data_IF_748502560169
#
_entry.id   IF_748502560169
#
_cell.length_a   1.000
_cell.length_b   1.000
_cell.length_c   1.000
_cell.angle_alpha   90.00
_cell.angle_beta   90.00
_cell.angle_gamma   90.00
#
_symmetry.space_group_name_H-M   'P 1'
#
loop_
_entity.id
_entity.type
_entity.pdbx_description
1 polymer ?
#
# COMPACT_ATOMS: atom_id res chain seq x y z
N UNK A 1 -26.55 -4.59 12.16
CA UNK A 1 -25.53 -4.48 13.10
C UNK A 1 -24.36 -3.45 12.20
N UNK A 2 -24.74 -1.66 12.17
CA UNK A 2 -23.74 -1.00 11.64
C UNK A 2 -22.50 -1.61 11.72
N UNK A 3 -21.49 -1.55 13.24
CA UNK A 3 -20.34 -2.02 12.95
C UNK A 3 -19.23 -3.06 12.58
N UNK A 4 -19.81 -3.48 11.94
CA UNK A 4 -19.34 -4.68 11.09
C UNK A 4 -19.30 -4.45 10.15
N UNK A 5 -20.58 -3.34 9.08
CA UNK A 5 -20.03 -2.78 7.79
C UNK A 5 -18.99 -1.67 8.04
N UNK A 6 -19.12 -0.70 9.16
CA UNK A 6 -17.63 -0.18 9.14
C UNK A 6 -16.40 -0.80 9.47
N UNK A 7 -16.25 -1.99 10.10
CA UNK A 7 -15.41 -2.16 10.00
C UNK A 7 -14.51 -3.16 8.85
N UNK A 8 -15.29 -3.75 8.14
CA UNK A 8 -15.60 -4.39 7.04
C UNK A 8 -14.61 -3.14 5.46
N UNK A 9 -15.36 -2.25 5.91
CA UNK A 9 -15.00 -0.77 5.19
C UNK A 9 -13.57 -0.55 5.18
N UNK A 10 -12.87 -0.41 6.80
CA UNK A 10 -11.66 -0.33 6.82
C UNK A 10 -10.77 -1.13 6.49
N UNK A 11 -10.95 -2.21 6.68
CA UNK A 11 -10.18 -3.50 6.82
C UNK A 11 -10.07 -2.97 5.11
N UNK A 12 -11.48 -2.98 3.91
CA UNK A 12 -10.94 -2.87 2.82
C UNK A 12 -9.99 -1.85 2.13
N UNK A 13 -9.92 -0.42 3.32
CA UNK A 13 -8.83 0.38 2.89
C UNK A 13 -7.91 0.36 3.28
N UNK A 14 -7.47 -0.43 4.41
CA UNK A 14 -5.83 -0.72 4.85
C UNK A 14 -5.51 -2.05 4.03
N UNK A 15 -6.50 -2.97 3.38
CA UNK A 15 -5.91 -3.98 2.65
C UNK A 15 -5.07 -3.02 1.19
N UNK A 16 -6.21 -1.70 0.50
CA UNK A 16 -6.05 -1.41 -0.30
C UNK A 16 -4.76 -0.88 -0.70
N UNK A 17 -4.21 -0.19 1.09
CA UNK A 17 -3.12 0.67 1.16
C UNK A 17 -2.00 -0.24 1.68
N UNK A 18 -1.86 -0.88 1.98
CA UNK A 18 -1.20 -2.51 1.96
C UNK A 18 -0.04 -2.94 0.82
N UNK A 19 -1.25 -3.02 -0.63
CA UNK A 19 -0.89 -3.23 -1.99
C UNK A 19 0.22 -2.43 -2.50
N UNK A 20 -0.51 -0.94 -2.19
CA UNK A 20 0.04 0.06 -2.92
C UNK A 20 1.41 0.22 -2.35
N UNK A 21 1.19 0.19 -0.73
CA UNK A 21 2.40 0.13 -0.40
C UNK A 21 3.74 -0.69 -0.57
N UNK A 22 3.29 -2.39 -0.73
CA UNK A 22 4.25 -3.12 -0.77
C UNK A 22 4.65 -2.86 -2.76
N UNK A 23 4.10 -2.00 -3.41
CA UNK A 23 4.47 -1.55 -4.38
C UNK A 23 5.35 -0.49 -4.63
N UNK A 24 4.89 0.48 -3.78
CA UNK A 24 5.75 1.92 -3.60
C UNK A 24 6.95 1.82 -3.00
N UNK A 25 7.19 0.66 -1.55
CA UNK A 25 8.56 0.40 -0.92
C UNK A 25 9.01 0.31 -1.73
N UNK A 26 9.37 -0.67 -2.79
CA UNK A 26 11.10 -1.73 -3.66
C UNK A 26 11.21 -1.00 -4.71
N UNK A 27 10.20 0.06 -5.22
CA UNK A 27 10.66 1.57 -6.11
C UNK A 27 10.94 2.38 -5.39
N UNK A 28 10.97 2.64 -4.60
CA UNK A 28 11.52 3.97 -3.48
C UNK A 28 12.91 3.44 -2.95
N UNK A 29 12.83 2.33 -2.54
CA UNK A 29 14.65 1.59 -2.15
C UNK A 29 15.37 1.01 -2.84
N UNK A 30 15.01 0.48 -4.42
CA UNK A 30 15.83 0.56 -5.22
C UNK A 30 16.11 1.60 -5.93
N UNK A 31 15.59 2.90 -6.09
CA UNK A 31 16.12 4.28 -6.73
C UNK A 31 17.02 4.73 -5.63
N UNK A 32 18.45 5.00 -6.79
CA UNK A 32 19.14 5.10 -6.11
C UNK A 32 20.22 6.38 -5.52
N UNK A 33 19.22 7.46 -5.70
CA UNK A 33 18.97 8.55 -4.78
C UNK A 33 18.63 8.30 -3.24
N UNK A 34 17.88 7.60 -3.52
CA UNK A 34 16.71 7.27 -2.07
C UNK A 34 17.61 5.70 -1.15
N UNK A 35 17.98 5.18 -1.72
CA UNK A 35 18.81 3.93 -1.70
C UNK A 35 20.37 4.20 -0.65
N UNK A 36 20.69 5.56 -0.51
CA UNK A 36 22.02 6.22 -0.32
C UNK A 36 21.84 5.55 1.22
N UNK A 37 23.41 5.35 1.75
CA UNK A 37 23.56 5.68 3.26
C UNK A 37 23.63 6.89 3.96
N UNK A 38 23.50 7.66 3.07
CA UNK A 38 23.15 9.35 3.57
C UNK A 38 22.17 9.29 4.17
N UNK A 39 20.89 8.83 3.82
CA UNK A 39 19.47 9.45 4.39
C UNK A 39 19.75 8.32 5.42
N UNK A 40 18.95 8.70 6.74
CA UNK A 40 18.28 7.73 8.12
C UNK A 40 17.38 7.28 7.70
N UNK A 41 17.27 6.25 8.34
CA UNK A 41 16.20 4.81 7.58
C UNK A 41 14.62 5.60 8.09
N UNK A 42 15.02 6.28 9.41
CA UNK A 42 13.35 6.65 10.08
C UNK A 42 12.64 8.02 8.68
N UNK A 43 13.54 8.41 8.12
CA UNK A 43 13.24 9.48 7.05
C UNK A 43 12.84 8.47 5.48
N UNK A 44 13.17 6.93 5.56
CA UNK A 44 12.95 6.23 4.51
C UNK A 44 11.30 5.76 4.55
N UNK A 45 11.89 5.85 5.60
CA UNK A 45 9.97 4.71 5.70
C UNK A 45 8.69 5.75 6.13
N UNK A 46 8.59 6.90 6.42
CA UNK A 46 8.02 8.27 6.39
C UNK A 46 7.99 8.61 5.37
N UNK A 47 9.29 8.94 3.87
CA UNK A 47 8.96 9.21 2.90
C UNK A 47 7.42 7.88 2.23
N UNK A 48 7.85 6.84 2.42
CA UNK A 48 7.48 5.43 1.91
C UNK A 48 5.98 5.41 2.37
N UNK A 49 5.76 5.36 3.58
CA UNK A 49 4.16 5.72 4.08
C UNK A 49 3.32 7.17 3.65
N UNK A 50 4.22 8.24 3.68
CA UNK A 50 3.58 9.34 3.17
C UNK A 50 3.13 9.49 1.59
N UNK A 51 4.58 8.30 0.73
CA UNK A 51 4.26 8.04 -0.68
C UNK A 51 3.13 7.46 -0.89
N UNK A 52 2.96 6.55 -0.28
CA UNK A 52 2.02 5.82 -0.29
C UNK A 52 0.44 6.17 -0.23
N UNK A 53 0.50 7.20 0.94
CA UNK A 53 -1.00 7.63 0.93
C UNK A 53 -0.80 8.61 0.40
N UNK A 54 -0.18 9.48 -0.63
CA UNK A 54 -0.33 10.23 -1.35
C UNK A 54 -1.15 9.30 -3.14
N UNK A 55 -0.81 8.21 -3.39
CA UNK A 55 -1.04 7.31 -4.42
C UNK A 55 -2.44 6.47 -4.13
N UNK A 56 -2.83 6.33 -2.97
CA UNK A 56 -3.74 5.55 -2.22
C UNK A 56 -5.38 6.07 -2.70
N UNK A 57 -5.26 7.41 -3.71
CA UNK A 57 -6.64 7.79 -4.38
C UNK A 57 -6.45 8.31 -5.67
N UNK A 58 -5.39 7.65 -6.27
CA UNK A 58 -4.91 7.62 -7.19
C UNK A 58 -5.16 5.33 -7.93
N UNK A 59 -5.09 4.74 -6.99
CA UNK A 59 -4.80 3.62 -7.30
C UNK A 59 -6.49 3.25 -6.85
N UNK A 60 -7.22 2.65 -8.28
CA UNK A 60 -8.43 2.30 -8.36
C UNK A 60 -8.50 0.90 -8.06
N UNK A 61 -8.41 0.35 -7.15
CA UNK A 61 -8.25 -0.74 -6.41
C UNK A 61 -10.05 -1.79 -6.94
N UNK A 62 -10.23 -2.39 -8.50
CA UNK A 62 -11.34 -2.94 -8.40
C UNK A 62 -11.71 -4.37 -7.78
N UNK A 63 -12.53 -4.24 -6.70
CA UNK A 63 -12.67 -5.27 -6.06
C UNK A 63 -12.98 -6.54 -6.79
N UNK A 64 -13.30 -6.47 -8.14
CA UNK A 64 -13.92 -7.52 -8.94
C UNK A 64 -12.18 -8.10 -9.08
N UNK A 65 -11.28 -7.47 -9.29
CA UNK A 65 -9.67 -8.02 -9.27
C UNK A 65 -9.13 -8.94 -8.19
N UNK A 66 -9.43 -8.35 -7.15
CA UNK A 66 -8.74 -9.39 -6.24
C UNK A 66 -9.31 -10.42 -5.90
N UNK A 67 -8.16 -11.60 -5.64
CA UNK A 67 -8.44 -13.03 -5.70
C UNK A 67 -8.88 -13.21 -4.57
N UNK A 68 -10.00 -13.84 -4.46
CA UNK A 68 -10.77 -14.34 -2.84
C UNK A 68 -9.65 -15.32 -2.40
N UNK A 69 -8.31 -16.55 -3.10
CA UNK A 69 -7.77 -17.56 -2.57
C UNK A 69 -6.67 -16.70 -3.57
N UNK A 70 -5.36 -17.25 -2.76
CA UNK A 70 -3.84 -17.07 -3.08
C UNK A 70 -3.86 -17.84 -4.43
N UNK A 71 -4.39 -19.19 -4.22
CA UNK A 71 -4.28 -19.64 -6.07
C UNK A 71 -4.96 -19.45 -6.82
N UNK A 72 -5.87 -18.51 -6.96
CA UNK A 72 -7.14 -17.93 -7.97
C UNK A 72 -6.79 -17.41 -8.62
N UNK A 73 -6.04 -17.78 -9.66
CA UNK A 73 -5.58 -16.97 -11.00
C UNK A 73 -6.34 -17.46 -11.98
N UNK A 74 -7.16 -16.54 -12.66
CA UNK A 74 -7.82 -17.40 -13.74
C UNK A 74 -6.98 -16.67 -15.29
#
# INVERSE_FOLDING_TARGET
>A
MPATALLNWTLFQFHSYLLVLMRVAPILFLMPILSSRNLPVLLKIGLTLTTGLIFLPGVQIDPAVLPSAPYSFA
#
